data_IF_922028918931
#
_entry.id   IF_922028918931
#
_cell.length_a   1.000
_cell.length_b   1.000
_cell.length_c   1.000
_cell.angle_alpha   90.00
_cell.angle_beta   90.00
_cell.angle_gamma   90.00
#
_symmetry.space_group_name_H-M   'P 1'
#
loop_
_entity.id
_entity.type
_entity.pdbx_description
1 polymer ?
#
# COMPACT_ATOMS: atom_id res chain seq x y z
N UNK A 1 21.34 20.86 22.91
CA UNK A 1 20.68 20.20 21.67
C UNK A 1 19.34 20.85 21.60
N UNK A 2 18.92 22.05 20.43
CA UNK A 2 17.67 22.55 20.31
C UNK A 2 16.64 21.35 19.19
N UNK A 3 15.84 20.65 19.72
CA UNK A 3 14.81 19.67 19.23
C UNK A 3 13.84 20.95 18.22
N UNK A 4 14.40 20.43 17.34
CA UNK A 4 13.05 21.15 15.74
C UNK A 4 12.20 20.77 16.21
N UNK A 5 10.94 20.87 15.60
CA UNK A 5 9.21 20.70 16.46
C UNK A 5 9.41 19.56 15.12
N UNK A 6 9.05 18.55 15.94
CA UNK A 6 8.87 17.11 15.66
C UNK A 6 7.70 16.79 14.55
N UNK A 7 8.66 16.05 13.42
CA UNK A 7 7.55 15.49 12.53
C UNK A 7 7.11 14.29 13.34
N UNK A 8 6.02 14.15 13.17
CA UNK A 8 5.19 12.77 13.73
C UNK A 8 6.10 11.33 12.82
N UNK A 9 6.35 10.36 14.39
CA UNK A 9 7.22 9.49 13.61
C UNK A 9 8.38 9.42 13.37
N UNK A 10 9.38 11.04 13.32
CA UNK A 10 10.29 11.35 13.43
C UNK A 10 10.99 11.76 14.34
N UNK A 11 12.52 11.85 14.75
CA UNK A 11 13.23 12.52 15.95
C UNK A 11 14.02 12.93 14.61
N UNK A 12 14.12 14.69 14.93
CA UNK A 12 15.67 15.77 14.21
C UNK A 12 16.43 15.97 14.84
N UNK A 13 17.34 16.11 14.66
CA UNK A 13 18.41 17.04 15.05
C UNK A 13 19.32 17.82 13.52
N UNK A 14 19.99 18.82 14.71
CA UNK A 14 20.66 19.23 13.43
C UNK A 14 21.90 18.77 13.58
N UNK A 15 22.48 18.46 12.03
CA UNK A 15 24.34 17.79 12.30
C UNK A 15 25.40 18.49 12.09
N UNK A 16 26.41 18.22 12.65
CA UNK A 16 27.64 18.97 12.61
C UNK A 16 28.30 19.80 11.77
N UNK A 17 27.43 19.16 10.43
CA UNK A 17 27.95 19.45 9.10
C UNK A 17 26.96 20.63 8.53
N UNK A 18 26.49 20.77 9.02
CA UNK A 18 25.84 22.54 8.97
C UNK A 18 24.28 21.79 8.03
N UNK A 19 23.77 20.59 8.21
CA UNK A 19 22.54 20.11 7.81
C UNK A 19 21.41 19.65 9.12
N UNK A 20 20.69 19.58 8.21
CA UNK A 20 19.20 18.78 9.41
C UNK A 20 19.29 16.85 8.97
N UNK A 21 19.47 15.96 9.99
CA UNK A 21 18.92 14.72 9.94
C UNK A 21 17.73 14.60 10.41
N UNK A 22 16.96 13.70 10.21
CA UNK A 22 15.89 12.86 10.78
C UNK A 22 15.81 11.40 11.10
N UNK A 23 15.65 10.75 11.89
CA UNK A 23 15.53 9.37 11.99
C UNK A 23 14.24 8.62 12.56
N UNK A 24 13.96 7.62 12.17
CA UNK A 24 12.80 7.41 12.25
C UNK A 24 12.50 6.35 13.76
N UNK A 25 11.24 6.93 14.41
CA UNK A 25 10.98 6.58 15.86
C UNK A 25 10.97 5.08 15.68
N UNK A 26 10.29 4.83 14.79
CA UNK A 26 9.48 3.06 14.82
C UNK A 26 10.49 2.47 13.53
N UNK A 27 10.90 1.10 13.94
CA UNK A 27 11.42 0.70 12.94
C UNK A 27 10.83 0.25 12.19
N UNK A 28 11.43 0.14 10.43
CA UNK A 28 10.60 -0.69 9.44
C UNK A 28 10.64 -2.14 9.56
N UNK A 29 9.47 -3.11 8.60
CA UNK A 29 10.14 -4.12 8.26
C UNK A 29 11.14 -3.99 6.76
N UNK A 30 11.56 -5.69 7.56
CA UNK A 30 12.52 -5.85 5.74
C UNK A 30 11.62 -5.64 4.62
N UNK A 31 10.58 -5.92 4.72
CA UNK A 31 9.94 -5.57 3.49
C UNK A 31 9.70 -4.16 2.71
N UNK A 32 9.57 -3.39 3.91
CA UNK A 32 9.45 -1.70 3.56
C UNK A 32 10.97 -1.22 2.93
N UNK A 33 11.90 -1.76 3.93
CA UNK A 33 13.13 -1.53 3.66
C UNK A 33 13.59 -2.13 2.07
N UNK A 34 13.23 -3.32 1.85
CA UNK A 34 13.70 -3.54 0.37
C UNK A 34 12.78 -3.03 -0.73
N UNK A 35 11.81 -2.12 0.17
CA UNK A 35 10.54 -1.05 -0.76
C UNK A 35 11.13 0.38 -1.29
N UNK A 36 12.05 0.75 -0.29
CA UNK A 36 12.78 2.09 -0.73
C UNK A 36 12.27 3.35 0.33
N UNK A 37 11.91 2.55 1.69
CA UNK A 37 11.24 3.21 2.87
C UNK A 37 13.03 3.29 3.79
N UNK A 38 12.90 4.92 3.72
CA UNK A 38 14.41 4.65 4.54
C UNK A 38 13.99 5.00 6.04
N UNK A 39 15.30 4.70 7.06
CA UNK A 39 15.13 4.63 8.56
C UNK A 39 15.95 6.43 9.11
N UNK A 40 16.78 6.79 7.91
CA UNK A 40 16.85 8.48 7.75
C UNK A 40 17.18 9.02 6.66
N UNK A 41 17.03 10.15 6.83
CA UNK A 41 16.61 11.58 6.18
C UNK A 41 17.60 12.47 6.29
N UNK A 42 18.44 12.84 5.68
CA UNK A 42 19.48 14.11 5.47
C UNK A 42 18.89 15.24 4.37
N UNK A 43 18.54 16.39 5.06
CA UNK A 43 18.17 17.91 4.38
C UNK A 43 19.28 18.80 4.18
N UNK A 44 18.67 19.64 3.41
CA UNK A 44 19.68 21.62 3.72
C UNK A 44 19.22 22.08 4.85
N UNK A 45 17.88 21.79 4.57
CA UNK A 45 17.02 23.31 5.50
C UNK A 45 15.80 22.28 5.82
N UNK A 46 14.91 23.21 7.26
CA UNK A 46 13.60 22.47 7.72
C UNK A 46 12.84 22.47 6.57
N UNK A 47 12.43 22.78 5.73
CA UNK A 47 11.44 23.04 5.01
C UNK A 47 11.91 21.49 3.74
N UNK A 48 12.94 21.33 3.49
CA UNK A 48 13.38 20.11 2.52
C UNK A 48 13.06 18.81 3.24
N UNK A 49 13.43 19.06 5.11
CA UNK A 49 13.12 18.04 5.83
C UNK A 49 11.81 17.18 6.02
N UNK A 50 10.98 18.54 5.84
CA UNK A 50 9.88 17.97 6.04
C UNK A 50 9.12 17.42 5.19
N UNK A 51 9.05 18.12 4.15
CA UNK A 51 8.65 17.42 2.76
C UNK A 51 9.05 15.73 2.56
N UNK A 52 10.46 15.51 2.68
CA UNK A 52 10.98 14.35 2.74
C UNK A 52 10.15 13.34 3.40
N UNK A 53 10.53 14.00 5.22
CA UNK A 53 9.74 12.82 6.49
C UNK A 53 8.42 12.88 5.89
N UNK A 54 7.36 13.78 5.39
CA UNK A 54 6.10 13.47 4.95
C UNK A 54 5.86 11.96 3.60
N UNK A 55 6.87 12.62 2.79
CA UNK A 55 6.92 11.63 1.31
C UNK A 55 7.10 10.04 1.84
N UNK A 56 8.31 10.16 2.77
CA UNK A 56 8.59 8.88 3.48
C UNK A 56 7.50 8.16 4.28
N UNK A 57 7.11 8.85 5.56
CA UNK A 57 5.78 8.29 5.62
C UNK A 57 4.72 7.63 5.36
N UNK A 58 4.26 8.76 4.32
CA UNK A 58 3.08 8.24 3.06
C UNK A 58 3.71 6.73 2.50
N UNK A 59 4.99 6.97 2.40
CA UNK A 59 5.61 5.60 1.38
C UNK A 59 5.76 4.50 2.32
N UNK A 60 6.33 4.37 3.23
CA UNK A 60 5.60 3.42 4.11
C UNK A 60 4.65 2.59 4.29
N UNK A 61 3.55 3.22 4.69
CA UNK A 61 2.41 3.31 4.84
C UNK A 61 1.84 2.25 3.78
N UNK A 62 1.92 3.27 2.75
CA UNK A 62 1.52 2.51 1.65
C UNK A 62 2.76 0.98 1.22
N UNK A 63 3.66 1.24 1.36
CA UNK A 63 4.06 -0.42 1.57
C UNK A 63 3.94 -1.42 2.10
N UNK A 64 3.66 -0.96 3.50
CA UNK A 64 2.73 -1.64 4.89
C UNK A 64 1.35 -2.03 4.30
N UNK A 65 0.80 -1.38 3.70
CA UNK A 65 -0.55 -1.48 2.98
C UNK A 65 -0.16 -2.79 1.85
N UNK A 66 0.68 -3.05 1.10
CA UNK A 66 0.86 -3.80 -0.05
C UNK A 66 1.61 -5.17 0.55
N UNK A 67 2.50 -4.94 1.82
CA UNK A 67 2.65 -5.87 2.34
C UNK A 67 1.67 -7.26 2.77
N UNK A 68 0.80 -6.40 3.94
CA UNK A 68 -0.56 -7.19 4.67
C UNK A 68 -1.09 -7.76 3.17
N UNK A 69 -1.55 -7.03 2.35
CA UNK A 69 -2.52 -7.37 0.89
C UNK A 69 -1.65 -8.48 0.35
N UNK A 70 -0.43 -8.69 0.08
CA UNK A 70 0.70 -9.74 0.13
C UNK A 70 0.13 -11.15 0.79
N UNK A 71 0.54 -11.03 2.12
CA UNK A 71 0.27 -11.97 2.86
C UNK A 71 -1.10 -12.41 3.17
N UNK A 72 -2.29 -11.91 2.70
CA UNK A 72 -3.61 -12.20 2.73
C UNK A 72 -3.90 -13.13 1.38
N UNK A 73 -3.11 -12.42 0.52
CA UNK A 73 -2.99 -13.44 -0.57
C UNK A 73 -2.41 -14.28 -0.82
N UNK A 74 -1.21 -14.81 -0.11
CA UNK A 74 -0.23 -16.05 -0.25
C UNK A 74 -1.48 -17.14 0.98
N UNK A 75 -1.99 -16.47 1.99
CA UNK A 75 -2.86 -17.40 2.51
C UNK A 75 -4.34 -17.82 1.79
N UNK A 76 -4.63 -17.14 1.16
CA UNK A 76 -5.51 -18.27 -0.04
C UNK A 76 -5.36 -19.09 -0.64
N UNK A 77 -4.03 -19.50 -1.33
CA UNK A 77 -3.19 -20.17 -1.87
C UNK A 77 -3.50 -21.80 -1.08
N UNK A 78 -3.88 -21.95 0.00
CA UNK A 78 -4.09 -23.03 0.45
C UNK A 78 -5.40 -23.75 0.76
N UNK A 79 -6.50 -23.16 0.07
CA UNK A 79 -7.89 -23.55 0.03
C UNK A 79 -8.00 -24.52 -1.30
N UNK A 80 -8.36 -25.67 -1.05
CA UNK A 80 -8.35 -26.95 -1.91
C UNK A 80 -9.73 -26.40 -2.84
N UNK A 81 -9.72 -26.26 -4.09
CA UNK A 81 -9.64 -26.30 -5.54
C UNK A 81 -10.83 -27.79 -5.67
N UNK A 82 -12.05 -27.51 -5.32
CA UNK A 82 -13.34 -28.77 -5.78
C UNK A 82 -13.39 -28.76 -7.32
N UNK A 83 -13.16 -30.33 -7.40
CA UNK A 83 -12.94 -30.84 -8.66
C UNK A 83 -14.26 -31.16 -9.12
N UNK A 84 -14.94 -30.77 -10.31
CA UNK A 84 -16.33 -30.60 -10.81
C UNK A 84 -17.56 -29.87 -10.99
N UNK A 85 -18.05 -29.05 -12.19
CA UNK A 85 -17.99 -29.54 -12.80
C UNK A 85 -19.14 -29.12 -14.41
N UNK A 86 -18.91 -28.91 -15.34
CA UNK A 86 -20.18 -28.83 -16.27
C UNK A 86 -20.54 -27.00 -16.67
N UNK A 87 -20.10 -26.74 -17.30
CA UNK A 87 -21.04 -25.44 -18.05
C UNK A 87 -22.56 -25.42 -18.34
N UNK A 88 -23.29 -24.68 -18.48
CA UNK A 88 -24.57 -24.85 -18.93
C UNK A 88 -24.27 -24.68 -20.41
N UNK A 89 -24.90 -24.92 -21.61
CA UNK A 89 -24.30 -24.55 -22.83
C UNK A 89 -25.67 -24.15 -23.46
N UNK A 90 -25.64 -22.67 -23.83
CA UNK A 90 -25.78 -22.04 -25.13
C UNK A 90 -27.02 -22.72 -25.57
N UNK A 91 -28.45 -22.33 -25.08
CA UNK A 91 -29.60 -22.81 -26.66
C UNK A 91 -29.88 -21.77 -26.34
N UNK A 92 -30.41 -21.41 -27.73
CA UNK A 92 -30.81 -20.35 -28.42
C UNK A 92 -31.82 -21.36 -29.30
N UNK A 93 -33.00 -20.66 -29.10
CA UNK A 93 -34.62 -21.17 -29.27
C UNK A 93 -35.80 -20.39 -29.56
N UNK A 94 -35.63 -19.57 -31.00
CA UNK A 94 -36.81 -19.38 -31.42
C UNK A 94 -37.73 -19.82 -31.53
N UNK A 95 -39.20 -20.48 -31.08
CA UNK A 95 -40.20 -20.55 -32.02
C UNK A 95 -41.39 -19.52 -31.69
N UNK A 96 -42.26 -19.36 -33.11
CA UNK A 96 -43.18 -18.46 -32.95
C UNK A 96 -44.44 -19.39 -32.60
N UNK A 97 -45.58 -17.91 -31.84
CA UNK A 97 -46.64 -18.62 -31.57
C UNK A 97 -47.80 -17.46 -31.59
N UNK A 98 -48.90 -18.09 -32.26
CA UNK A 98 -49.88 -16.90 -33.18
C UNK A 98 -50.49 -16.11 -32.26
N UNK A 99 -51.41 -15.22 -32.59
CA UNK A 99 -52.73 -14.39 -32.21
C UNK A 99 -53.65 -15.00 -31.30
N UNK A 100 -54.39 -13.67 -30.55
CA UNK A 100 -55.90 -13.47 -30.39
C UNK A 100 -55.49 -12.40 -29.35
N UNK A 101 -56.36 -11.17 -29.44
CA UNK A 101 -57.81 -11.26 -30.06
C UNK A 101 -58.36 -10.35 -29.30
N UNK A 102 -58.85 -8.96 -29.73
CA UNK A 102 -59.84 -7.80 -29.04
C UNK A 102 -59.92 -7.95 -27.88
N UNK A 103 -60.62 -6.55 -27.49
CA UNK A 103 -61.57 -5.69 -28.24
C UNK A 103 -61.35 -4.00 -27.53
#
# INVERSE_FOLDING_TARGET
MSVILCMPGWHSERSEEGGLRATRISPLTDYQLLNGCLEEIVAMDEGELWLLCDAQTRLAERVATAERLRATTSGQTGGAVPAGGASPASEVGSASGVRSGGR
#
